data_IF_488471467597
#
_entry.id   IF_488471467597
#
_cell.length_a   1.000
_cell.length_b   1.000
_cell.length_c   1.000
_cell.angle_alpha   90.00
_cell.angle_beta   90.00
_cell.angle_gamma   90.00
#
_symmetry.space_group_name_H-M   'P 1'
#
loop_
_entity.id
_entity.type
_entity.pdbx_description
1 polymer ?
#
# COMPACT_ATOMS: atom_id res chain seq x y z
N UNK A 1 -29.07 -8.71 3.25
CA UNK A 1 -27.78 -8.37 2.30
C UNK A 1 -27.12 -6.96 3.26
N UNK A 2 -26.07 -7.33 3.90
CA UNK A 2 -25.11 -6.97 4.55
C UNK A 2 -24.25 -5.80 3.21
N UNK A 3 -24.41 -5.49 2.51
CA UNK A 3 -23.00 -5.32 1.50
C UNK A 3 -22.15 -4.70 2.13
N UNK A 4 -21.07 -5.38 1.87
CA UNK A 4 -20.36 -5.16 3.03
C UNK A 4 -19.01 -3.86 3.09
N UNK A 5 -19.35 -3.46 4.12
CA UNK A 5 -18.41 -2.08 4.10
C UNK A 5 -17.39 -1.98 3.89
N UNK A 6 -16.84 -2.72 2.97
CA UNK A 6 -15.27 -3.11 2.34
C UNK A 6 -15.65 -2.29 0.88
N UNK A 7 -16.85 -2.75 0.44
CA UNK A 7 -17.18 -1.79 -0.82
C UNK A 7 -17.66 -0.45 -1.02
N UNK A 8 -17.98 -0.07 -0.02
CA UNK A 8 -18.34 1.21 0.09
C UNK A 8 -16.82 2.31 0.60
N UNK A 9 -15.75 1.56 1.12
CA UNK A 9 -14.68 1.94 1.89
C UNK A 9 -13.72 3.04 1.03
N UNK A 10 -13.06 4.06 0.88
CA UNK A 10 -11.99 4.33 0.19
C UNK A 10 -11.29 4.04 -0.39
N UNK A 11 -10.71 4.09 -1.92
CA UNK A 11 -9.94 2.71 -2.76
C UNK A 11 -8.63 2.78 -1.57
N UNK A 12 -8.05 3.98 -0.86
CA UNK A 12 -6.81 2.98 -0.06
C UNK A 12 -6.88 2.38 1.17
N UNK A 13 -8.13 2.43 1.59
CA UNK A 13 -8.74 1.45 2.45
C UNK A 13 -9.25 0.01 1.70
N UNK A 14 -9.46 -0.09 0.68
CA UNK A 14 -9.77 -1.71 -0.17
C UNK A 14 -8.48 -2.13 -0.70
N UNK A 15 -7.22 -0.83 -1.06
CA UNK A 15 -5.73 -1.38 -1.38
C UNK A 15 -5.27 -1.88 -0.30
N UNK A 16 -5.39 -0.96 0.75
CA UNK A 16 -4.40 -1.60 2.07
C UNK A 16 -5.29 -3.09 2.64
N UNK A 17 -5.93 -3.23 2.63
CA UNK A 17 -6.95 -4.41 2.92
C UNK A 17 -6.22 -5.79 2.06
N UNK A 18 -6.53 -5.50 0.92
CA UNK A 18 -6.28 -6.19 -0.57
C UNK A 18 -4.27 -6.40 -0.57
N UNK A 19 -3.46 -5.42 -0.04
CA UNK A 19 -1.85 -5.63 0.38
C UNK A 19 -1.81 -6.71 1.34
N UNK A 20 -2.67 -6.35 2.26
CA UNK A 20 -2.29 -6.93 3.78
C UNK A 20 -3.00 -8.73 3.44
N UNK A 21 -3.86 -9.21 2.60
CA UNK A 21 -4.55 -10.15 2.60
C UNK A 21 -3.08 -11.00 1.53
N UNK A 22 -2.76 -10.52 0.32
CA UNK A 22 -1.55 -10.75 -0.43
C UNK A 22 -0.27 -11.12 0.42
N UNK A 23 -0.11 -10.47 1.31
CA UNK A 23 1.10 -10.65 2.42
C UNK A 23 0.75 -12.11 2.87
N UNK A 24 -0.42 -12.03 3.37
CA UNK A 24 -0.91 -12.97 4.34
C UNK A 24 -1.21 -14.19 3.79
N UNK A 25 -1.45 -14.56 2.10
CA UNK A 25 -0.89 -15.67 1.35
C UNK A 25 0.05 -15.89 0.84
N UNK A 26 1.16 -14.82 0.78
CA UNK A 26 2.40 -15.01 0.89
C UNK A 26 3.36 -15.76 2.13
N UNK A 27 2.52 -16.34 2.99
CA UNK A 27 3.13 -16.30 4.35
C UNK A 27 4.17 -15.31 4.59
N UNK A 28 3.92 -13.87 4.37
CA UNK A 28 5.08 -13.58 4.64
C UNK A 28 5.07 -12.30 6.73
N UNK A 29 5.66 -12.81 7.27
CA UNK A 29 5.74 -12.30 8.46
C UNK A 29 5.38 -10.77 8.48
N UNK A 30 4.32 -10.20 9.47
CA UNK A 30 3.96 -9.06 9.94
C UNK A 30 5.73 -8.17 10.02
N UNK A 31 6.04 -8.33 10.77
CA UNK A 31 7.70 -7.44 10.94
C UNK A 31 8.92 -7.22 9.72
N UNK A 32 8.75 -8.27 8.52
CA UNK A 32 8.96 -8.22 7.22
C UNK A 32 8.50 -7.13 6.04
N UNK A 33 6.66 -7.43 6.72
CA UNK A 33 5.67 -6.92 6.00
C UNK A 33 5.75 -5.40 5.79
N UNK A 34 6.11 -5.31 7.10
CA UNK A 34 6.53 -3.82 7.69
C UNK A 34 7.57 -3.18 7.10
N UNK A 35 8.69 -3.29 6.83
CA UNK A 35 9.96 -3.11 6.63
C UNK A 35 9.64 -3.18 5.25
N UNK A 36 9.13 -3.84 4.15
CA UNK A 36 9.34 -3.88 3.09
C UNK A 36 7.98 -2.56 2.66
N UNK A 37 7.09 -2.56 3.24
CA UNK A 37 5.81 -1.25 3.25
C UNK A 37 6.80 0.16 3.24
N UNK A 38 7.59 0.21 4.48
CA UNK A 38 8.29 1.16 4.60
C UNK A 38 8.89 1.69 3.82
N UNK A 39 9.98 0.62 2.56
CA UNK A 39 10.88 0.68 1.58
C UNK A 39 9.75 1.47 0.35
N UNK A 40 8.60 0.78 -0.03
CA UNK A 40 7.63 1.03 -0.91
C UNK A 40 7.30 2.31 -0.58
N UNK A 41 6.77 2.73 0.50
CA UNK A 41 6.32 4.45 1.55
C UNK A 41 7.09 5.47 0.82
N UNK A 42 9.02 4.70 1.13
CA UNK A 42 9.94 5.74 0.74
C UNK A 42 10.04 6.04 -0.72
N UNK A 43 9.89 5.68 -1.76
CA UNK A 43 9.73 5.30 -3.15
C UNK A 43 9.22 5.83 -3.47
N UNK A 44 7.17 5.98 -3.18
CA UNK A 44 6.05 6.43 -3.34
C UNK A 44 6.46 7.69 -3.09
N UNK A 45 7.19 8.25 -2.36
CA UNK A 45 7.49 9.67 -1.66
C UNK A 45 8.03 10.12 -2.59
N UNK A 46 9.29 9.43 -3.00
CA UNK A 46 10.45 10.24 -3.68
C UNK A 46 10.20 10.38 -5.42
N UNK A 47 9.33 9.94 -5.99
CA UNK A 47 8.43 9.55 -6.79
C UNK A 47 7.78 11.24 -6.77
N UNK A 48 7.04 11.07 -6.08
CA UNK A 48 6.26 12.28 -5.38
C UNK A 48 6.87 14.01 -5.71
N UNK A 49 8.17 13.82 -4.64
CA UNK A 49 9.20 14.77 -4.98
C UNK A 49 9.95 15.33 -6.01
N UNK A 50 10.56 13.91 -6.79
CA UNK A 50 11.17 13.81 -8.15
C UNK A 50 10.08 14.04 -9.73
N UNK A 51 8.91 14.21 -9.09
CA UNK A 51 7.72 14.79 -10.23
C UNK A 51 8.17 16.50 -9.95
N UNK A 52 8.74 16.97 -9.49
CA UNK A 52 8.88 18.78 -8.97
C UNK A 52 10.48 19.07 -9.48
N UNK A 53 11.00 18.14 -9.95
CA UNK A 53 12.63 18.57 -11.13
C UNK A 53 12.34 18.08 -12.49
N UNK A 54 12.14 19.42 -13.11
CA UNK A 54 12.49 19.15 -14.50
C UNK A 54 14.16 19.00 -14.76
N UNK A 55 14.42 17.69 -15.27
CA UNK A 55 15.87 17.54 -15.29
C UNK A 55 16.33 19.04 -15.77
N UNK A 56 17.28 19.88 -15.77
CA UNK A 56 17.94 20.97 -16.52
C UNK A 56 19.18 20.13 -17.02
#
# INVERSE_FOLDING_TARGET
>A
MSETTLEQAPDHIKLAVDLIQMLEDANISPSTSIQALEIVLQDMRRRLSSASAPEL
#
